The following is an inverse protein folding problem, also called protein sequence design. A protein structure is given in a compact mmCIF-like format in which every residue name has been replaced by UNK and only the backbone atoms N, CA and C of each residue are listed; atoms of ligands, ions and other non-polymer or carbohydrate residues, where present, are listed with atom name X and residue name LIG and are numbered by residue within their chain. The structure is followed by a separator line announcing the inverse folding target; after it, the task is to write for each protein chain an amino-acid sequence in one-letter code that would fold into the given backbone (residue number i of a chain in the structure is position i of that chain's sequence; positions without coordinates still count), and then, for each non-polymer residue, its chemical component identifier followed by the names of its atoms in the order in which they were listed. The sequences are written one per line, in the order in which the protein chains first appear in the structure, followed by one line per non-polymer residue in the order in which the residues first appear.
data_IF_976515523808
#
_entry.id   IF_976515523808
#
_cell.length_a   1.000
_cell.length_b   1.000
_cell.length_c   1.000
_cell.angle_alpha   90.00
_cell.angle_beta   90.00
_cell.angle_gamma   90.00
#
_symmetry.space_group_name_H-M   'P 1'
#
loop_
_entity.id
_entity.type
_entity.pdbx_description
1 polymer ?
#
# COMPACT_ATOMS: atom_id res chain seq x y z
N UNK A 1 6.62 17.99 12.76
CA UNK A 1 5.16 17.58 13.16
C UNK A 1 4.20 16.76 12.12
N UNK A 2 3.23 15.78 12.57
CA UNK A 2 2.81 14.61 11.66
C UNK A 2 1.41 16.05 10.98
N UNK A 3 1.00 15.24 9.58
CA UNK A 3 0.28 16.55 9.00
C UNK A 3 -1.21 16.07 9.76
N UNK A 4 -2.36 17.36 9.96
CA UNK A 4 -3.15 17.30 10.33
C UNK A 4 -4.14 15.87 10.03
N UNK A 5 -5.42 15.44 10.56
CA UNK A 5 -6.09 14.00 10.47
C UNK A 5 -7.22 15.03 9.41
N UNK A 6 -7.03 14.47 8.20
CA UNK A 6 -8.49 14.36 7.32
C UNK A 6 -9.81 14.42 8.11
N UNK A 7 -10.42 15.77 7.88
CA UNK A 7 -11.92 15.87 8.12
C UNK A 7 -12.49 14.31 7.88
N UNK A 8 -13.42 14.09 8.61
CA UNK A 8 -14.56 13.12 8.97
C UNK A 8 -14.72 12.47 7.25
N UNK A 9 -15.45 13.73 6.57
CA UNK A 9 -16.17 13.39 5.28
C UNK A 9 -15.18 13.01 4.31
N UNK A 10 -14.20 13.59 4.29
CA UNK A 10 -12.66 13.08 3.24
C UNK A 10 -12.31 11.54 3.50
N UNK A 11 -12.85 11.39 4.68
CA UNK A 11 -12.22 9.84 4.63
C UNK A 11 -13.16 8.44 3.57
N UNK A 12 -12.05 8.12 3.03
CA UNK A 12 -13.17 6.50 2.59
C UNK A 12 -13.75 5.63 3.61
N UNK A 13 -14.61 4.71 3.04
CA UNK A 13 -15.45 3.82 4.08
C UNK A 13 -14.37 3.46 5.29
N UNK A 14 -13.36 2.39 4.61
CA UNK A 14 -12.39 1.98 5.79
C UNK A 14 -12.08 2.53 6.49
N UNK A 15 -11.50 3.70 6.14
CA UNK A 15 -10.75 4.85 6.84
C UNK A 15 -11.97 5.45 8.19
N UNK A 16 -12.82 5.33 7.99
CA UNK A 16 -14.40 5.72 8.54
C UNK A 16 -14.69 4.78 9.84
N UNK A 17 -14.66 3.84 8.99
CA UNK A 17 -14.85 2.86 10.04
C UNK A 17 -14.22 2.18 11.07
N UNK A 18 -12.83 2.09 10.50
CA UNK A 18 -11.72 2.17 11.74
C UNK A 18 -11.81 3.34 12.58
N UNK A 19 -11.82 4.13 12.02
CA UNK A 19 -11.85 5.78 12.88
C UNK A 19 -13.08 5.49 14.04
N UNK A 20 -14.43 5.07 13.80
CA UNK A 20 -15.54 5.02 14.68
C UNK A 20 -15.35 3.65 15.73
N UNK A 21 -14.51 2.37 15.23
CA UNK A 21 -14.33 1.06 15.64
C UNK A 21 -12.95 1.22 15.75
N UNK A 22 -12.48 1.28 17.33
CA UNK A 22 -10.72 1.81 17.70
C UNK A 22 -10.38 0.10 18.00
N UNK A 23 -11.09 -0.79 18.18
CA UNK A 23 -10.99 -2.46 18.64
C UNK A 23 -10.17 -2.79 17.06
N UNK A 24 -11.06 -2.62 16.33
CA UNK A 24 -11.07 -3.22 14.71
C UNK A 24 -9.21 -2.94 14.15
N UNK A 25 -9.28 -1.33 14.62
CA UNK A 25 -8.57 -0.29 14.15
C UNK A 25 -6.99 -0.93 14.60
N UNK A 26 -7.25 -1.52 16.71
CA UNK A 26 -6.21 -1.84 17.21
C UNK A 26 -5.76 -3.57 16.20
N UNK A 27 -6.45 -4.13 16.09
CA UNK A 27 -6.56 -5.16 15.61
C UNK A 27 -5.96 -5.42 14.51
N UNK A 28 -6.35 -4.16 13.55
CA UNK A 28 -5.84 -4.03 12.14
C UNK A 28 -4.26 -3.28 11.99
N UNK A 29 -3.96 -2.96 12.85
CA UNK A 29 -2.40 -2.16 13.08
C UNK A 29 -2.07 -3.68 13.64
N UNK A 30 -2.05 -4.56 14.35
CA UNK A 30 -1.27 -4.84 14.90
C UNK A 30 -1.33 -6.53 13.91
N UNK A 31 -2.01 -6.94 13.52
CA UNK A 31 -2.00 -7.76 12.16
C UNK A 31 -1.17 -7.02 11.30
N UNK A 32 -0.91 -5.90 10.66
CA UNK A 32 -0.01 -5.15 9.45
C UNK A 32 1.39 -4.67 10.15
N UNK A 33 1.28 -4.64 11.46
CA UNK A 33 2.63 -4.34 12.47
C UNK A 33 3.52 -6.13 11.99
N UNK A 34 2.76 -7.36 12.36
CA UNK A 34 3.36 -8.29 12.50
C UNK A 34 3.39 -8.79 10.94
N UNK A 35 2.97 -8.62 9.85
CA UNK A 35 3.00 -9.27 9.13
C UNK A 35 4.38 -8.36 7.50
N UNK A 36 4.14 -7.27 8.36
CA UNK A 36 5.25 -6.14 7.58
C UNK A 36 6.55 -6.42 8.67
N UNK A 37 6.92 -7.11 9.35
CA UNK A 37 8.14 -7.15 10.54
C UNK A 37 8.84 -8.56 10.06
N UNK A 38 8.18 -9.20 8.86
CA UNK A 38 8.80 -10.51 8.31
C UNK A 38 9.88 -10.22 7.40
N UNK A 39 10.76 -11.00 7.34
CA UNK A 39 11.81 -10.57 6.70
C UNK A 39 11.32 -10.70 5.27
N UNK A 40 10.59 -11.96 4.72
CA UNK A 40 10.70 -11.99 3.58
C UNK A 40 9.81 -10.91 3.08
N UNK A 41 8.86 -9.98 3.76
CA UNK A 41 8.12 -8.87 3.13
C UNK A 41 8.98 -7.41 3.22
N UNK A 42 9.99 -7.49 4.31
CA UNK A 42 10.95 -6.40 4.05
C UNK A 42 11.72 -6.67 2.64
N UNK A 43 12.27 -7.86 2.72
CA UNK A 43 12.84 -8.15 0.67
C UNK A 43 12.30 -7.62 -0.04
N UNK A 44 10.86 -8.01 -0.09
CA UNK A 44 9.76 -7.94 -1.06
C UNK A 44 9.59 -6.53 -1.42
N UNK A 45 9.49 -5.32 -0.24
CA UNK A 45 9.27 -4.03 -0.39
C UNK A 45 10.90 -3.74 -0.60
N UNK A 46 12.00 -4.21 -0.22
CA UNK A 46 13.53 -3.62 -0.75
C UNK A 46 13.36 -3.70 -2.41
N UNK A 47 13.15 -4.74 -2.81
CA UNK A 47 12.98 -4.95 -4.05
C UNK A 47 12.34 -4.06 -5.14
N UNK A 48 10.72 -4.14 -4.64
CA UNK A 48 9.95 -2.72 -5.12
C UNK A 48 10.18 -1.84 -5.26
N UNK A 49 10.89 -1.57 -3.90
CA UNK A 49 11.34 0.07 -3.70
C UNK A 49 12.58 0.84 -4.66
N UNK A 50 13.68 -0.90 -4.75
CA UNK A 50 15.08 -0.48 -5.76
C UNK A 50 14.41 -0.46 -7.13
N UNK A 51 13.08 -1.21 -7.77
CA UNK A 51 12.86 -0.47 -8.92
C UNK A 51 11.87 0.43 -9.19
N UNK A 52 11.15 0.83 -8.12
CA UNK A 52 10.75 2.45 -8.15
C UNK A 52 11.58 3.40 -8.39
N UNK A 53 12.84 3.26 -7.88
CA UNK A 53 14.00 4.09 -7.46
C UNK A 53 14.33 3.96 -8.86
N UNK A 54 14.91 2.79 -9.54
CA UNK A 54 15.37 3.03 -11.08
C UNK A 54 15.14 3.65 -11.62
N UNK A 55 13.67 3.38 -11.76
CA UNK A 55 12.63 4.02 -12.99
C UNK A 55 11.98 5.62 -12.46
N UNK A 56 12.30 5.73 -11.61
CA UNK A 56 12.25 7.79 -11.27
C UNK A 56 13.05 8.09 -11.52
N UNK A 57 14.46 7.48 -11.44
CA UNK A 57 15.86 8.04 -11.68
C UNK A 57 16.06 7.63 -13.24
N UNK A 58 15.14 7.25 -14.30
CA UNK A 58 15.34 6.93 -15.51
C UNK A 58 14.26 7.98 -16.12
N UNK A 59 13.54 9.00 -15.52
CA UNK A 59 12.71 10.20 -15.58
C UNK A 59 11.28 9.82 -15.72
N UNK A 60 10.88 8.76 -15.59
CA UNK A 60 9.85 7.70 -15.48
C UNK A 60 8.75 8.66 -14.63
N UNK A 61 7.68 9.09 -14.94
CA UNK A 61 5.99 9.99 -13.66
C UNK A 61 6.17 8.32 -13.15
N UNK A 62 5.95 8.79 -11.84
CA UNK A 62 5.33 7.54 -11.00
C UNK A 62 3.60 8.15 -9.97
N UNK A 63 3.84 9.14 -10.65
CA UNK A 63 2.48 9.92 -10.32
C UNK A 63 1.11 8.68 -10.28
N UNK A 64 0.78 8.27 -9.20
CA UNK A 64 -0.68 7.38 -9.18
C UNK A 64 0.13 6.45 -9.33
N UNK A 65 0.88 5.67 -9.70
CA UNK A 65 1.29 4.27 -10.27
C UNK A 65 2.26 3.75 -8.98
N UNK A 66 1.93 2.28 -9.04
CA UNK A 66 2.79 1.51 -8.18
C UNK A 66 3.58 -0.01 -8.93
N UNK A 67 4.35 -0.22 -8.13
CA UNK A 67 5.11 -1.29 -8.99
C UNK A 67 4.53 -2.84 -7.99
N UNK A 68 4.30 -3.33 -9.32
CA UNK A 68 3.90 -4.64 -9.14
C UNK A 68 4.53 -5.70 -9.55
N UNK A 69 4.61 -7.18 -9.18
CA UNK A 69 5.44 -7.91 -9.75
C UNK A 69 4.65 -9.01 -10.83
N UNK A 70 5.13 -9.60 -11.80
CA UNK A 70 4.72 -10.22 -13.26
C UNK A 70 4.04 -11.77 -12.79
N UNK A 71 2.94 -12.58 -12.96
CA UNK A 71 2.72 -14.05 -12.88
C UNK A 71 4.77 -14.56 -13.38
N UNK A 72 4.97 -14.25 -14.21
CA UNK A 72 5.78 -14.83 -15.49
C UNK A 72 7.40 -13.70 -14.78
N UNK A 73 7.26 -13.56 -13.56
CA UNK A 73 8.65 -12.96 -13.12
C UNK A 73 9.04 -11.18 -13.78
N UNK A 74 9.59 -11.05 -13.17
CA UNK A 74 10.04 -9.08 -13.11
C UNK A 74 8.96 -8.14 -12.66
N UNK A 75 8.72 -6.86 -13.09
CA UNK A 75 8.06 -6.09 -12.10
C UNK A 75 7.14 -5.12 -13.24
N UNK A 76 6.04 -4.54 -13.15
CA UNK A 76 5.44 -3.73 -13.84
C UNK A 76 5.11 -2.37 -13.15
N UNK A 77 4.54 -1.35 -13.84
CA UNK A 77 4.27 -0.10 -13.72
C UNK A 77 2.48 -0.35 -13.31
N UNK A 78 1.62 -0.37 -12.55
CA UNK A 78 0.37 -0.25 -12.50
C UNK A 78 -0.23 1.03 -12.00
N UNK A 79 -1.92 0.79 -11.91
CA UNK A 79 -2.83 2.48 -11.64
C UNK A 79 -2.72 1.95 -9.94
N UNK A 80 -2.36 2.73 -8.93
CA UNK A 80 -2.40 2.92 -7.73
C UNK A 80 -3.56 1.97 -7.29
N UNK A 81 -4.28 2.72 -7.61
CA UNK A 81 -5.88 2.28 -7.54
C UNK A 81 -6.70 0.96 -7.48
N UNK A 82 -5.62 0.61 -8.87
CA UNK A 82 -6.56 -0.67 -9.60
C UNK A 82 -5.97 -1.78 -8.85
N UNK A 83 -4.45 -1.91 -8.52
CA UNK A 83 -3.20 -2.33 -8.14
C UNK A 83 -3.97 -2.70 -6.28
N UNK A 84 -4.14 -1.56 -5.45
CA UNK A 84 -4.89 -1.89 -4.41
C UNK A 84 -6.51 -2.46 -3.82
N UNK A 85 -6.93 -2.19 -5.19
CA UNK A 85 -8.56 -2.81 -5.10
C UNK A 85 -8.53 -4.39 -5.43
N UNK A 86 -7.17 -4.94 -6.08
CA UNK A 86 -7.56 -6.11 -6.86
C UNK A 86 -7.53 -7.15 -6.21
N UNK A 87 -7.52 -7.27 -4.85
CA UNK A 87 -8.21 -8.22 -3.84
C UNK A 87 -8.91 -7.96 -3.08
N UNK A 88 -9.77 -6.82 -3.25
CA UNK A 88 -10.89 -6.46 -2.34
C UNK A 88 -12.47 -7.29 -3.09
N UNK A 89 -12.61 -7.45 -2.25
CA UNK A 89 -14.52 -8.73 -3.00
C UNK A 89 -13.97 -10.05 -3.28
N UNK A 90 -13.08 -10.49 -3.39
CA UNK A 90 -12.19 -11.97 -3.45
C UNK A 90 -12.26 -12.64 -2.52
N UNK A 91 -13.55 -13.55 -2.45
CA UNK A 91 -14.55 -14.49 -1.53
C UNK A 91 -13.25 -15.69 -1.99
#
# INVERSE_FOLDING_TARGET
MAPPKKPFHKLGATARYLRLNPDSAKKKRDYDTAYHATSARKKYRADLDRERRARKRAGQNLTGKDVSHTKGGGTTLEDSSKNRARNRGKK
#
